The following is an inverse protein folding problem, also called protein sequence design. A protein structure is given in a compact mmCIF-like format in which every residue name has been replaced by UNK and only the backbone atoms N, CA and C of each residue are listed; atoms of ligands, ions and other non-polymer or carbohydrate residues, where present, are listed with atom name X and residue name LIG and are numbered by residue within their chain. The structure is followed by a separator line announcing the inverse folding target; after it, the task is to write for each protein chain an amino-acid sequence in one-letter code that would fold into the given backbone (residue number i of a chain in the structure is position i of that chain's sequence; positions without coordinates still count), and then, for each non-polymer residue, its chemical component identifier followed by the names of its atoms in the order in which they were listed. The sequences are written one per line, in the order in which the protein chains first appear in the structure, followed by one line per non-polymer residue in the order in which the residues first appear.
data_IF_164844762557
#
_entry.id   IF_164844762557
#
_cell.length_a   1.000
_cell.length_b   1.000
_cell.length_c   1.000
_cell.angle_alpha   90.00
_cell.angle_beta   90.00
_cell.angle_gamma   90.00
#
_symmetry.space_group_name_H-M   'P 1'
#
loop_
_entity.id
_entity.type
_entity.pdbx_description
1 polymer ?
#
# COMPACT_ATOMS: atom_id res chain seq x y z
N UNK A 1 -26.81 25.06 2.28
CA UNK A 1 -26.11 23.52 3.53
C UNK A 1 -24.81 23.17 2.44
N UNK A 2 -23.72 22.94 2.76
CA UNK A 2 -22.56 22.71 2.78
C UNK A 2 -22.46 21.32 1.91
N UNK A 3 -22.37 21.46 0.75
CA UNK A 3 -22.23 19.87 0.23
C UNK A 3 -21.30 18.28 1.06
N UNK A 4 -21.67 17.49 0.62
CA UNK A 4 -21.20 16.28 1.07
C UNK A 4 -19.28 16.29 1.15
N UNK A 5 -18.51 16.54 -0.11
CA UNK A 5 -17.28 16.95 -0.24
C UNK A 5 -16.41 18.24 0.90
N UNK A 6 -17.29 19.36 0.70
CA UNK A 6 -16.75 20.41 1.43
C UNK A 6 -17.02 20.28 2.92
N UNK A 7 -17.72 19.12 3.73
CA UNK A 7 -18.55 18.59 4.88
C UNK A 7 -16.90 18.08 5.61
N UNK A 8 -16.70 17.10 3.81
CA UNK A 8 -15.49 15.73 4.54
C UNK A 8 -14.03 16.65 4.70
N UNK A 9 -13.63 17.42 3.60
CA UNK A 9 -13.27 18.25 4.05
C UNK A 9 -12.56 19.25 5.43
N UNK A 10 -13.51 19.61 5.62
CA UNK A 10 -13.20 20.41 7.23
C UNK A 10 -13.39 19.19 7.77
N UNK A 11 -13.85 17.99 8.24
CA UNK A 11 -13.55 17.18 9.07
C UNK A 11 -12.41 16.89 9.37
N UNK A 12 -11.47 16.40 8.22
CA UNK A 12 -10.29 15.81 8.17
C UNK A 12 -9.77 16.85 8.01
N UNK A 13 -9.61 18.28 7.74
CA UNK A 13 -8.63 19.52 8.20
C UNK A 13 -8.76 19.12 10.09
N UNK A 14 -9.80 19.16 10.66
CA UNK A 14 -9.59 19.38 12.35
C UNK A 14 -9.08 18.10 13.05
N UNK A 15 -8.83 16.51 12.20
CA UNK A 15 -7.68 16.04 12.70
C UNK A 15 -6.40 16.03 12.18
N UNK A 16 -6.05 16.83 10.87
CA UNK A 16 -5.09 16.64 10.37
C UNK A 16 -3.61 17.05 11.21
N UNK A 17 -3.59 17.64 11.92
CA UNK A 17 -2.25 17.53 12.83
C UNK A 17 -2.30 16.86 14.63
N UNK A 18 -4.09 15.88 14.13
CA UNK A 18 -4.09 14.97 15.34
C UNK A 18 -3.88 13.85 15.09
N UNK A 19 -2.99 13.13 15.69
CA UNK A 19 -2.42 11.21 14.87
C UNK A 19 -3.76 10.79 15.44
N UNK A 20 -4.32 10.83 16.63
CA UNK A 20 -5.43 9.96 17.18
C UNK A 20 -6.60 10.46 16.70
N UNK A 21 -6.64 11.22 16.54
CA UNK A 21 -7.88 12.48 15.57
C UNK A 21 -8.13 11.33 14.27
N UNK A 22 -7.33 11.43 13.36
CA UNK A 22 -7.08 10.52 12.13
C UNK A 22 -7.32 9.05 12.36
N UNK A 23 -7.08 8.35 13.64
CA UNK A 23 -7.37 6.84 14.11
C UNK A 23 -8.64 6.75 14.11
N UNK A 24 -9.40 7.99 15.16
CA UNK A 24 -10.34 7.79 15.38
C UNK A 24 -11.50 8.07 14.28
N UNK A 25 -11.53 9.31 13.04
CA UNK A 25 -11.74 9.34 11.94
C UNK A 25 -12.08 8.02 11.75
N UNK A 26 -10.70 7.36 11.32
CA UNK A 26 -10.76 6.25 10.28
C UNK A 26 -11.89 4.77 10.83
N UNK A 27 -11.41 4.66 12.38
CA UNK A 27 -12.39 4.02 12.43
C UNK A 27 -13.76 4.00 13.01
N UNK A 28 -14.22 5.63 13.12
CA UNK A 28 -15.96 5.84 13.01
C UNK A 28 -16.52 5.33 11.86
N UNK A 29 -16.00 5.55 10.74
CA UNK A 29 -16.40 5.04 9.26
C UNK A 29 -16.62 3.77 9.54
N UNK A 30 -15.97 2.48 9.87
CA UNK A 30 -16.61 1.27 10.35
C UNK A 30 -17.77 0.96 11.28
N UNK A 31 -17.29 1.87 12.34
CA UNK A 31 -18.35 1.53 13.73
C UNK A 31 -19.71 2.12 13.06
N UNK A 32 -19.68 2.91 12.25
CA UNK A 32 -21.11 3.73 11.75
C UNK A 32 -21.80 3.12 10.21
N UNK A 33 -20.54 1.95 9.77
CA UNK A 33 -21.22 0.86 8.72
C UNK A 33 -21.92 0.00 9.36
N UNK A 34 -23.09 -0.28 8.52
CA UNK A 34 -23.53 -1.72 8.30
C UNK A 34 -22.89 -2.86 8.30
N UNK A 35 -23.29 -4.51 8.71
CA UNK A 35 -22.81 -5.52 7.88
C UNK A 35 -22.84 -5.80 6.75
N UNK A 36 -21.71 -6.10 6.19
CA UNK A 36 -20.25 -6.63 6.59
C UNK A 36 -19.39 -5.60 6.80
N UNK A 37 -19.34 -4.55 6.42
CA UNK A 37 -18.61 -3.76 6.23
C UNK A 37 -17.57 -3.15 7.64
N UNK A 38 -18.22 -3.10 8.29
CA UNK A 38 -17.81 -3.07 9.83
C UNK A 38 -16.39 -3.83 10.10
N UNK A 39 -16.82 -4.85 9.35
CA UNK A 39 -15.63 -6.04 9.91
C UNK A 39 -14.12 -5.89 9.00
N UNK A 40 -14.21 -4.94 7.59
CA UNK A 40 -12.99 -5.11 6.75
C UNK A 40 -12.14 -3.78 7.21
N UNK A 41 -12.16 -3.47 7.85
CA UNK A 41 -11.47 -1.91 8.64
C UNK A 41 -10.22 -2.28 9.38
N UNK A 42 -10.06 -4.08 9.93
CA UNK A 42 -8.84 -4.46 10.88
C UNK A 42 -7.53 -4.04 9.87
N UNK A 43 -7.54 -4.54 8.75
CA UNK A 43 -6.37 -4.38 7.91
C UNK A 43 -5.72 -2.48 7.88
N UNK A 44 -7.01 -2.05 7.41
CA UNK A 44 -6.36 -0.80 7.51
C UNK A 44 -6.09 0.17 8.40
N UNK A 45 -6.55 -0.28 9.69
CA UNK A 45 -7.12 0.74 11.22
C UNK A 45 -5.37 -0.16 12.15
N UNK A 46 -5.18 -1.53 11.46
CA UNK A 46 -3.55 -2.08 11.66
C UNK A 46 -2.32 -1.33 10.87
N UNK A 47 -2.67 -1.23 9.58
CA UNK A 47 -1.71 -0.15 9.59
C UNK A 47 -1.44 1.24 9.03
N UNK A 48 -2.74 1.69 10.36
CA UNK A 48 -2.44 3.05 10.76
C UNK A 48 -1.99 3.43 11.79
N UNK A 49 -2.07 2.45 12.68
CA UNK A 49 -1.56 2.39 13.75
C UNK A 49 0.02 1.93 14.00
N UNK A 50 0.34 1.48 12.88
CA UNK A 50 1.28 1.28 12.72
C UNK A 50 2.67 2.37 12.33
N UNK A 51 1.48 3.03 11.34
CA UNK A 51 2.06 4.84 10.64
C UNK A 51 2.07 5.54 11.73
N UNK A 52 1.09 5.37 12.52
CA UNK A 52 1.10 5.95 14.34
C UNK A 52 2.53 6.22 15.04
N UNK A 53 3.02 4.66 15.15
CA UNK A 53 3.88 4.21 16.63
C UNK A 53 5.01 4.46 15.40
N UNK A 54 5.14 4.84 14.08
CA UNK A 54 6.54 4.53 13.43
C UNK A 54 6.87 6.20 12.99
N UNK A 55 6.25 7.33 13.35
CA UNK A 55 5.95 8.30 13.48
C UNK A 55 5.54 9.05 12.39
N UNK A 56 5.42 8.17 11.07
CA UNK A 56 5.15 9.46 9.74
C UNK A 56 3.98 10.12 9.70
N UNK A 57 2.91 9.82 10.65
CA UNK A 57 2.06 10.65 10.66
C UNK A 57 1.80 11.86 11.72
N UNK A 58 2.99 12.36 12.28
CA UNK A 58 3.67 12.89 13.47
C UNK A 58 3.23 14.86 12.87
N UNK A 59 3.11 15.09 13.66
CA UNK A 59 2.95 17.00 13.08
C UNK A 59 3.93 17.42 12.29
N UNK A 60 3.80 17.96 11.04
CA UNK A 60 5.18 18.76 10.93
C UNK A 60 6.07 19.40 11.48
N UNK A 61 5.47 20.35 12.33
CA UNK A 61 5.47 21.54 13.21
C UNK A 61 6.30 21.18 14.74
N UNK A 62 6.07 19.61 14.50
CA UNK A 62 7.12 19.08 15.85
C UNK A 62 8.36 18.88 16.15
N UNK A 63 8.66 18.87 17.06
CA UNK A 63 10.95 17.96 17.21
C UNK A 63 10.63 17.02 16.17
N UNK A 64 10.09 16.10 16.32
CA UNK A 64 9.91 14.91 14.96
C UNK A 64 9.17 14.78 14.41
N UNK A 65 8.87 15.63 12.74
CA UNK A 65 8.19 15.76 12.01
C UNK A 65 8.02 14.60 11.26
N UNK A 66 6.45 14.28 10.90
CA UNK A 66 6.16 13.08 10.27
C UNK A 66 6.22 13.67 8.76
N UNK A 67 6.57 12.47 7.50
CA UNK A 67 6.16 12.93 6.43
C UNK A 67 4.74 13.30 5.72
N UNK A 68 5.70 14.59 4.93
CA UNK A 68 4.40 15.28 3.93
C UNK A 68 3.46 14.09 3.69
N UNK A 69 4.02 13.68 2.17
CA UNK A 69 3.66 12.14 1.82
C UNK A 69 2.78 11.49 2.37
N UNK A 70 3.16 10.60 3.66
CA UNK A 70 2.75 9.78 4.23
C UNK A 70 1.18 10.45 4.55
N UNK A 71 1.30 11.49 5.48
CA UNK A 71 0.07 12.14 5.59
C UNK A 71 -1.03 12.42 4.75
N UNK A 72 -0.43 13.19 3.55
CA UNK A 72 -1.57 13.80 2.18
C UNK A 72 -2.25 12.31 2.13
N UNK A 73 -1.59 11.25 1.66
CA UNK A 73 -2.13 10.01 1.01
C UNK A 73 -3.48 9.44 1.94
N UNK A 74 -2.55 9.78 3.25
CA UNK A 74 -3.75 9.47 4.55
C UNK A 74 -5.03 10.53 4.85
N UNK A 75 -4.60 11.71 4.54
CA UNK A 75 -5.78 12.32 4.57
C UNK A 75 -6.78 12.24 2.97
N UNK A 76 -6.02 11.59 2.47
CA UNK A 76 -7.00 11.61 0.88
C UNK A 76 -8.09 10.15 1.62
N UNK A 77 -7.44 9.47 1.94
CA UNK A 77 -8.25 7.88 2.03
C UNK A 77 -9.36 8.82 3.12
N UNK A 78 -9.10 8.88 4.12
CA UNK A 78 -9.96 9.49 4.62
C UNK A 78 -11.04 10.30 4.58
N UNK A 79 -10.76 11.57 4.00
CA UNK A 79 -11.51 12.08 2.76
C UNK A 79 -12.82 11.02 2.03
N UNK A 80 -12.15 10.74 1.66
CA UNK A 80 -13.36 9.66 0.49
C UNK A 80 -14.28 8.89 0.70
N UNK A 81 -13.21 8.74 2.29
CA UNK A 81 -14.83 7.64 3.00
C UNK A 81 -15.82 8.60 3.69
N UNK A 82 -14.86 9.47 4.46
CA UNK A 82 -15.73 10.43 5.16
C UNK A 82 -17.10 11.26 4.01
N UNK A 83 -16.48 11.51 2.74
CA UNK A 83 -17.49 11.97 1.40
C UNK A 83 -18.39 10.92 1.35
N UNK A 84 -18.06 9.62 1.10
CA UNK A 84 -18.92 8.36 0.73
C UNK A 84 -20.07 8.03 1.46
N UNK A 85 -19.59 8.05 3.22
CA UNK A 85 -20.55 8.25 4.07
C UNK A 85 -21.38 9.22 3.99
N UNK A 86 -21.58 10.48 4.40
CA UNK A 86 -21.70 11.58 3.94
C UNK A 86 -23.20 11.36 2.76
N UNK A 87 -22.22 11.48 1.32
CA UNK A 87 -23.17 11.22 0.40
C UNK A 87 -24.46 9.69 0.81
N UNK A 88 -23.84 9.05 1.30
CA UNK A 88 -24.96 7.67 1.52
C UNK A 88 -25.89 7.84 3.25
N UNK A 89 -25.40 9.10 3.40
CA UNK A 89 -26.52 9.61 4.48
C UNK A 89 -27.44 10.68 3.86
N UNK A 90 -27.61 11.36 2.48
CA UNK A 90 -28.13 11.98 1.99
C UNK A 90 -27.89 13.47 2.34
N UNK A 91 -26.90 13.40 2.42
CA UNK A 91 -26.26 15.21 2.27
C UNK A 91 -26.01 15.15 0.66
N UNK A 92 -26.36 16.38 -0.08
CA UNK A 92 -26.29 17.04 -0.97
C UNK A 92 -24.78 16.97 -1.34
N UNK A 93 -25.05 17.18 -2.98
CA UNK A 93 -23.35 17.08 -3.78
C UNK A 93 -23.39 15.77 -4.74
N UNK A 94 -22.20 15.35 -5.20
CA UNK A 94 -21.87 14.21 -6.15
C UNK A 94 -20.75 13.66 -5.86
N UNK A 95 -20.44 12.87 -6.09
CA UNK A 95 -18.70 12.51 -5.45
C UNK A 95 -17.72 13.12 -6.32
N UNK A 96 -16.43 13.66 -5.36
CA UNK A 96 -15.48 14.45 -5.65
C UNK A 96 -14.34 14.08 -6.58
N UNK A 97 -14.61 12.87 -6.69
CA UNK A 97 -13.78 11.53 -7.56
C UNK A 97 -14.09 10.12 -7.52
N UNK A 98 -13.03 9.68 -9.01
CA UNK A 98 -13.92 8.34 -9.15
C UNK A 98 -13.62 7.45 -7.91
N UNK A 99 -12.51 7.56 -6.58
CA UNK A 99 -12.51 6.58 -5.53
C UNK A 99 -13.42 6.85 -4.53
N UNK A 100 -14.29 7.80 -4.13
CA UNK A 100 -15.56 8.40 -3.98
C UNK A 100 -16.43 7.55 -4.08
N UNK A 101 -16.84 7.64 -5.43
CA UNK A 101 -17.62 7.18 -6.53
C UNK A 101 -17.65 5.14 -5.46
N UNK A 102 -16.44 4.54 -5.67
CA UNK A 102 -16.14 3.29 -5.37
C UNK A 102 -16.05 3.14 -4.14
N UNK A 103 -16.20 3.74 -2.80
CA UNK A 103 -16.47 3.97 -1.63
C UNK A 103 -17.86 4.26 -1.77
N UNK A 104 -18.70 4.94 -2.32
CA UNK A 104 -20.45 5.12 -2.22
C UNK A 104 -20.59 3.54 -2.61
N UNK A 105 -20.10 2.71 -4.06
CA UNK A 105 -20.71 1.62 -4.02
C UNK A 105 -20.65 0.53 -3.05
N UNK A 106 -19.22 0.86 -2.24
CA UNK A 106 -18.70 -0.40 -1.53
C UNK A 106 -19.81 -0.16 -0.02
N UNK A 107 -20.20 1.03 0.29
CA UNK A 107 -21.37 1.68 1.68
C UNK A 107 -22.54 0.57 0.81
N UNK A 108 -22.94 1.25 -0.01
CA UNK A 108 -24.06 0.47 -0.55
C UNK A 108 -24.35 -1.26 -0.68
N UNK A 109 -23.34 -1.43 -1.44
CA UNK A 109 -23.24 -3.31 -1.40
C UNK A 109 -21.76 -3.65 -1.21
N UNK A 110 -22.05 -3.72 0.22
CA UNK A 110 -20.41 -4.14 0.68
C UNK A 110 -20.19 -5.52 0.20
N UNK A 111 -19.15 -5.83 -0.43
CA UNK A 111 -18.07 -6.78 -0.06
C UNK A 111 -16.86 -7.05 -0.12
N UNK A 112 -16.05 -7.70 -0.26
CA UNK A 112 -14.21 -7.39 -0.34
C UNK A 112 -13.85 -6.96 -1.50
N UNK A 113 -14.39 -7.24 -2.37
CA UNK A 113 -13.62 -7.03 -3.90
C UNK A 113 -13.73 -5.66 -3.84
N UNK A 114 -15.73 -4.77 -3.54
CA UNK A 114 -15.43 -3.33 -3.45
C UNK A 114 -14.79 -3.10 -2.43
N UNK A 115 -14.52 -3.08 -1.26
CA UNK A 115 -13.94 -2.57 -0.43
C UNK A 115 -12.15 -2.33 -1.11
N UNK A 116 -11.63 -3.43 -1.35
CA UNK A 116 -10.06 -3.46 -1.97
C UNK A 116 -9.99 -2.49 -2.84
N UNK A 117 -11.06 -2.02 -4.20
CA UNK A 117 -11.47 -1.44 -5.01
C UNK A 117 -11.50 0.08 -4.78
N UNK A 118 -12.44 0.36 -4.11
CA UNK A 118 -12.34 1.47 -3.40
C UNK A 118 -11.13 2.18 -2.45
N UNK A 119 -10.73 0.99 -1.49
CA UNK A 119 -9.40 1.42 -0.87
C UNK A 119 -8.37 1.61 -1.80
N UNK A 120 -7.68 0.99 -2.87
CA UNK A 120 -6.97 0.35 -3.61
C UNK A 120 -7.33 2.41 -4.16
N UNK A 121 -7.90 2.52 -5.06
CA UNK A 121 -8.46 4.13 -5.79
C UNK A 121 -8.19 5.13 -5.17
N UNK A 122 -8.24 5.26 -3.78
CA UNK A 122 -8.04 6.18 -2.90
C UNK A 122 -6.06 6.38 -2.21
N UNK A 123 -5.74 5.46 -2.54
CA UNK A 123 -4.20 4.94 -2.29
C UNK A 123 -3.39 5.21 -3.53
N UNK A 124 -3.91 4.76 -5.04
CA UNK A 124 -3.18 5.52 -6.20
C UNK A 124 -3.37 6.72 -6.31
N UNK A 125 -4.46 7.18 -5.99
CA UNK A 125 -4.94 8.74 -6.79
C UNK A 125 -3.85 9.19 -5.51
N UNK A 126 -3.85 8.80 -4.46
CA UNK A 126 -2.55 10.01 -3.43
C UNK A 126 -1.64 9.88 -3.96
N UNK A 127 -1.25 8.44 -4.53
CA UNK A 127 0.32 8.40 -5.04
C UNK A 127 0.29 9.70 -6.10
N UNK A 128 -0.60 9.37 -6.85
CA UNK A 128 -0.48 10.01 -8.52
C UNK A 128 -0.68 12.09 -8.18
N UNK A 129 -1.31 11.81 -6.98
CA UNK A 129 -1.50 13.17 -6.72
C UNK A 129 -0.25 13.86 -5.66
N UNK A 130 0.41 13.49 -4.81
CA UNK A 130 1.45 13.80 -3.96
C UNK A 130 3.23 13.35 -4.45
N UNK A 131 3.24 13.31 -5.70
CA UNK A 131 4.00 12.56 -6.12
C UNK A 131 5.51 14.03 -6.11
N UNK A 132 4.87 14.90 -5.86
CA UNK A 132 5.69 15.94 -5.56
C UNK A 132 6.35 16.14 -3.80
N UNK A 133 5.26 15.84 -3.10
CA UNK A 133 5.67 14.85 -1.88
C UNK A 133 6.62 13.92 -1.78
N UNK A 134 6.37 13.00 -2.64
CA UNK A 134 7.25 12.11 -2.45
C UNK A 134 9.02 11.91 -3.02
N UNK A 135 9.11 13.07 -3.79
CA UNK A 135 10.62 13.30 -4.28
C UNK A 135 11.50 13.92 -3.49
N UNK A 136 10.89 14.80 -2.40
CA UNK A 136 12.18 14.97 -1.32
C UNK A 136 12.39 13.58 -0.05
N UNK A 137 11.60 12.88 -0.07
CA UNK A 137 11.39 11.33 1.14
C UNK A 137 13.22 10.70 0.76
N UNK A 138 13.67 9.88 1.27
CA UNK A 138 15.12 9.46 1.50
C UNK A 138 14.15 8.58 0.55
N UNK A 139 15.61 7.87 0.05
CA UNK A 139 15.76 6.73 -0.68
C UNK A 139 15.10 5.71 -0.28
N UNK A 140 14.84 5.49 1.18
CA UNK A 140 14.64 3.84 1.82
C UNK A 140 13.08 4.38 1.68
N UNK A 141 12.96 5.57 1.95
CA UNK A 141 10.92 5.72 1.99
C UNK A 141 10.74 5.73 0.47
N UNK A 142 11.01 6.30 -0.38
CA UNK A 142 10.68 5.53 -1.86
C UNK A 142 10.42 4.84 -2.17
N UNK A 143 11.49 3.95 -1.61
CA UNK A 143 11.54 2.11 -1.83
C UNK A 143 10.31 1.54 -1.58
N UNK A 144 10.12 2.05 0.15
CA UNK A 144 9.17 1.26 1.07
C UNK A 144 8.06 1.76 0.24
N UNK A 145 7.73 3.08 -0.25
CA UNK A 145 6.50 3.52 -1.28
C UNK A 145 6.13 2.59 -2.22
N UNK A 146 7.17 1.83 -2.88
CA UNK A 146 6.84 1.19 -3.92
C UNK A 146 6.14 -0.53 -3.09
N UNK A 147 7.19 -0.95 -2.33
CA UNK A 147 6.83 -1.78 -1.46
C UNK A 147 5.14 -2.20 -1.30
N UNK A 148 4.99 -0.90 -0.18
CA UNK A 148 3.73 -0.92 -0.04
C UNK A 148 2.46 -0.78 -1.01
N UNK A 149 3.14 -0.31 -2.06
CA UNK A 149 1.75 -0.34 -3.24
C UNK A 149 1.71 -1.40 -4.22
N UNK A 150 2.64 -2.40 -4.64
CA UNK A 150 3.06 -3.63 -4.71
C UNK A 150 1.84 -4.50 -4.14
N UNK A 151 2.08 -4.21 -2.40
CA UNK A 151 1.43 -5.46 -1.69
C UNK A 151 0.07 -4.86 -2.18
N UNK A 152 -0.59 -3.46 -1.41
CA UNK A 152 -2.14 -3.59 -1.73
C UNK A 152 -2.46 -3.92 -3.13
N UNK A 153 -1.42 -3.58 -4.03
CA UNK A 153 -2.23 -3.96 -5.48
C UNK A 153 -2.40 -5.28 -5.13
N UNK A 154 -1.47 -6.35 -5.22
CA UNK A 154 -1.55 -7.70 -5.21
C UNK A 154 -2.48 -8.30 -4.45
N UNK A 155 -2.78 -7.63 -2.92
CA UNK A 155 -3.75 -8.47 -2.27
C UNK A 155 -4.90 -7.97 -2.59
N UNK A 156 -5.93 -7.15 -3.11
CA UNK A 156 -6.81 -7.31 -4.51
C UNK A 156 -7.01 -8.02 -5.72
N UNK A 157 -5.98 -8.24 -6.43
CA UNK A 157 -5.83 -9.25 -6.65
C UNK A 157 -5.57 -10.92 -6.69
N UNK A 158 -5.18 -10.91 -5.63
CA UNK A 158 -5.13 -12.57 -4.66
C UNK A 158 -6.80 -12.59 -4.64
N UNK A 159 -7.30 -11.45 -4.57
CA UNK A 159 -8.70 -12.07 -4.52
C UNK A 159 -9.70 -12.27 -5.49
N UNK A 160 -9.53 -11.06 -6.84
CA UNK A 160 -10.30 -10.93 -7.84
C UNK A 160 -9.74 -11.75 -8.81
N UNK A 161 -8.60 -12.22 -9.01
CA UNK A 161 -7.71 -12.65 -10.07
C UNK A 161 -6.80 -13.34 -9.14
N UNK A 162 -6.94 -14.57 -8.92
CA UNK A 162 -6.24 -15.38 -7.81
C UNK A 162 -5.62 -16.45 -8.74
N UNK A 163 -5.50 -16.61 -10.27
CA UNK A 163 -4.45 -17.12 -10.79
C UNK A 163 -3.36 -16.12 -10.79
N UNK A 164 -3.32 -15.01 -11.14
CA UNK A 164 -2.89 -14.59 -11.77
C UNK A 164 -1.89 -13.71 -10.66
N UNK A 165 -2.35 -13.57 -8.85
CA UNK A 165 -1.86 -14.35 -8.00
C UNK A 165 -0.79 -14.93 -7.84
N UNK A 166 -1.26 -16.49 -7.39
CA UNK A 166 -0.76 -17.20 -7.09
C UNK A 166 -0.56 -19.02 -8.21
N UNK A 167 -0.72 -18.29 -9.54
CA UNK A 167 -0.80 -19.31 -10.06
C UNK A 167 -1.72 -20.54 -10.02
N UNK A 168 -1.30 -21.73 -9.83
CA UNK A 168 -2.20 -22.72 -9.76
C UNK A 168 -2.79 -22.67 -8.29
N UNK A 169 -2.03 -22.19 -7.12
CA UNK A 169 -2.37 -22.10 -5.98
C UNK A 169 -3.78 -21.34 -5.89
N UNK A 170 -4.17 -20.19 -6.47
CA UNK A 170 -5.16 -19.65 -7.15
C UNK A 170 -6.43 -19.77 -5.81
N UNK A 171 -6.89 -21.30 -5.92
CA UNK A 171 -7.97 -21.55 -4.98
C UNK A 171 -7.87 -20.83 -3.32
N UNK A 172 -6.65 -20.91 -2.80
CA UNK A 172 -6.31 -20.05 -1.53
C UNK A 172 -6.15 -19.34 -1.26
N UNK A 173 -6.53 -18.35 -2.38
CA UNK A 173 -6.00 -16.34 -2.45
C UNK A 173 -7.31 -15.57 -1.61
N UNK A 174 -8.40 -15.98 -2.05
CA UNK A 174 -9.68 -15.61 -1.65
C UNK A 174 -9.76 -15.27 -0.04
N UNK A 175 -9.90 -16.61 0.44
CA UNK A 175 -9.61 -16.99 1.95
C UNK A 175 -8.66 -16.29 2.88
N UNK A 176 -7.44 -16.17 2.32
CA UNK A 176 -6.16 -15.81 2.52
C UNK A 176 -6.29 -13.99 2.79
N UNK A 177 -6.51 -13.61 2.26
CA UNK A 177 -6.87 -12.01 2.23
C UNK A 177 -8.44 -11.48 2.27
N UNK A 178 -8.86 -12.20 2.72
CA UNK A 178 -10.40 -11.62 3.24
C UNK A 178 -10.44 -10.45 4.45
N UNK A 179 -11.15 -9.43 4.34
CA UNK A 179 -10.65 -8.52 5.18
C UNK A 179 -11.62 -8.20 6.22
N UNK A 180 -12.26 -9.96 6.24
CA UNK A 180 -13.20 -9.79 7.53
C UNK A 180 -12.07 -10.73 8.66
N UNK A 181 -10.75 -11.80 8.14
CA UNK A 181 -10.08 -12.34 8.95
C UNK A 181 -8.68 -11.48 9.24
N UNK A 182 -8.78 -11.48 10.42
CA UNK A 182 -6.88 -11.05 11.04
C UNK A 182 -5.86 -11.63 10.14
N UNK A 183 -6.17 -12.88 9.37
CA UNK A 183 -5.11 -13.32 8.36
C UNK A 183 -4.15 -12.22 7.47
N UNK A 184 -5.49 -10.95 6.82
CA UNK A 184 -4.91 -9.75 6.08
C UNK A 184 -3.95 -9.20 6.62
N UNK A 185 -3.68 -9.03 7.95
CA UNK A 185 -2.35 -8.68 9.00
C UNK A 185 -0.97 -9.04 8.86
N UNK A 186 -0.83 -10.09 8.36
CA UNK A 186 0.16 -10.90 7.73
C UNK A 186 0.66 -10.44 6.88
N UNK A 187 -0.15 -9.87 5.46
CA UNK A 187 0.29 -9.44 4.00
C UNK A 187 0.47 -8.02 4.13
N UNK A 188 0.40 -6.99 4.78
CA UNK A 188 0.20 -6.13 5.09
C UNK A 188 0.71 -5.15 6.82
N UNK A 189 1.70 -6.28 7.05
CA UNK A 189 2.45 -6.10 8.66
C UNK A 189 4.08 -5.17 8.01
N UNK A 190 3.64 -4.42 7.62
CA UNK A 190 5.08 -3.61 7.35
C UNK A 190 5.73 -3.20 8.80
N UNK A 191 5.25 -3.06 9.51
CA UNK A 191 6.02 -3.47 10.95
C UNK A 191 7.28 -4.67 11.50
N UNK A 192 6.90 -5.65 10.45
CA UNK A 192 7.97 -6.55 9.95
C UNK A 192 9.61 -6.51 8.64
N UNK A 193 8.87 -5.62 8.09
CA UNK A 193 9.44 -5.13 6.56
C UNK A 193 10.17 -3.72 6.36
N UNK A 194 10.03 -3.03 7.58
CA UNK A 194 10.60 -1.71 7.74
C UNK A 194 10.82 -1.51 8.83
N UNK A 195 11.94 -0.17 9.33
CA UNK A 195 12.70 0.30 10.40
C UNK A 195 10.95 1.13 11.08
N UNK A 196 11.61 0.63 12.27
CA UNK A 196 10.57 1.27 13.95
C UNK A 196 10.26 2.32 13.36
N UNK A 197 10.90 3.17 12.77
CA UNK A 197 11.04 4.70 13.18
C UNK A 197 11.44 5.88 12.42
N UNK A 198 10.55 7.07 12.33
CA UNK A 198 10.73 7.76 11.00
C UNK A 198 11.36 9.05 11.50
N UNK A 199 12.32 9.81 10.80
CA UNK A 199 12.67 9.49 9.64
C UNK A 199 13.85 8.42 9.58
N UNK A 200 14.02 7.40 8.67
CA UNK A 200 15.01 6.25 8.78
C UNK A 200 16.64 6.99 8.36
N UNK A 201 17.14 6.57 9.63
CA UNK A 201 18.60 7.47 9.20
C UNK A 201 20.04 6.54 9.00
N UNK A 202 19.79 5.02 8.98
CA UNK A 202 20.09 3.92 8.49
C UNK A 202 20.89 3.86 6.37
N UNK A 203 21.76 3.91 6.25
CA UNK A 203 22.26 3.64 4.70
C UNK A 203 21.23 2.88 4.07
N UNK A 204 20.59 3.37 2.96
CA UNK A 204 19.62 2.46 2.36
C UNK A 204 19.67 0.40 2.25
N UNK A 205 20.88 0.56 1.83
CA UNK A 205 21.40 -0.89 1.36
C UNK A 205 21.19 -1.55 2.34
N UNK A 206 21.99 -1.25 3.53
CA UNK A 206 21.90 -2.40 4.68
C UNK A 206 20.42 -1.77 5.23
N UNK A 207 19.41 -1.16 5.56
CA UNK A 207 18.07 -1.19 5.51
C UNK A 207 17.38 -2.02 4.72
N UNK A 208 17.40 -2.05 3.38
CA UNK A 208 16.98 -3.26 2.74
C UNK A 208 17.92 -4.90 2.89
N UNK A 209 18.58 -4.82 3.56
CA UNK A 209 19.47 -6.55 3.67
C UNK A 209 19.09 -6.74 4.96
N UNK A 210 18.26 -6.09 6.04
CA UNK A 210 17.70 -6.37 6.95
C UNK A 210 16.09 -6.57 7.27
N UNK A 211 16.03 -6.08 6.28
CA UNK A 211 14.35 -7.15 5.94
C UNK A 211 14.12 -8.56 5.70
N UNK A 212 13.57 -9.12 7.10
CA UNK A 212 12.72 -9.98 7.16
C UNK A 212 13.04 -10.69 5.81
N UNK A 213 13.62 -12.42 6.18
CA UNK A 213 13.71 -13.35 4.90
C UNK A 213 12.39 -13.46 4.51
N UNK A 214 10.85 -13.32 5.10
CA UNK A 214 9.58 -14.35 4.80
C UNK A 214 9.02 -12.91 4.29
N UNK A 215 9.36 -11.46 4.07
CA UNK A 215 8.91 -10.07 3.94
C UNK A 215 9.46 -10.28 2.06
N UNK A 216 10.73 -10.74 2.17
CA UNK A 216 11.39 -10.92 0.80
C UNK A 216 11.11 -11.82 -0.03
N UNK A 217 10.85 -12.98 0.40
CA UNK A 217 10.29 -14.22 -0.07
C UNK A 217 8.95 -13.52 -1.11
N UNK A 218 7.94 -13.01 -0.17
CA UNK A 218 6.37 -12.60 -0.68
C UNK A 218 6.89 -11.87 -1.62
N UNK A 219 7.34 -10.42 -1.73
CA UNK A 219 7.88 -9.54 -2.73
C UNK A 219 8.36 -9.62 -3.64
N UNK A 220 9.24 -10.41 -3.42
CA UNK A 220 10.63 -11.06 -4.65
C UNK A 220 10.13 -11.91 -5.18
N UNK A 221 9.82 -13.30 -4.64
CA UNK A 221 9.64 -14.36 -4.96
C UNK A 221 8.05 -14.59 -5.47
N UNK A 222 6.95 -14.10 -4.84
CA UNK A 222 5.71 -14.18 -5.29
C UNK A 222 5.13 -13.06 -6.09
N UNK A 223 4.94 -12.16 -5.72
CA UNK A 223 4.83 -10.57 -6.14
C UNK A 223 5.34 -10.38 -7.23
N UNK A 224 6.99 -9.97 -7.70
CA UNK A 224 8.09 -9.31 -8.07
C UNK A 224 7.79 -10.26 -9.74
N UNK A 225 7.36 -11.05 -9.72
CA UNK A 225 7.32 -11.97 -11.18
C UNK A 225 6.13 -11.86 -12.36
N UNK A 226 5.32 -11.06 -11.24
CA UNK A 226 3.98 -10.67 -11.97
C UNK A 226 3.85 -8.89 -12.31
N UNK A 227 4.89 -8.32 -11.65
CA UNK A 227 4.83 -6.62 -11.27
C UNK A 227 3.90 -6.01 -12.69
N UNK A 228 4.28 -6.67 -13.97
CA UNK A 228 3.61 -5.68 -15.14
C UNK A 228 2.69 -6.53 -15.54
N UNK A 229 1.83 -7.79 -15.19
CA UNK A 229 0.16 -8.27 -15.25
C UNK A 229 -0.66 -7.85 -13.90
N UNK A 230 0.28 -7.54 -12.80
CA UNK A 230 -0.80 -6.83 -11.41
C UNK A 230 -0.78 -5.51 -11.75
N UNK A 231 -0.20 -4.63 -12.04
CA UNK A 231 -0.30 -3.20 -12.53
C UNK A 231 -0.45 -3.12 -13.68
N UNK A 232 -1.13 -3.58 -15.05
CA UNK A 232 -2.12 -3.93 -15.80
C UNK A 232 -3.29 -3.91 -15.22
N UNK A 233 -3.70 -5.36 -14.76
CA UNK A 233 -4.63 -5.34 -14.03
C UNK A 233 -5.57 -4.25 -13.08
N UNK A 234 -4.76 -4.08 -12.27
CA UNK A 234 -5.04 -2.85 -11.27
C UNK A 234 -5.33 -1.70 -11.78
N UNK A 235 -4.33 -1.36 -12.85
CA UNK A 235 -4.68 -0.08 -14.17
C UNK A 235 -6.66 -0.06 -14.25
N UNK A 236 -6.79 -1.21 -14.83
CA UNK A 236 -8.05 -1.57 -15.55
C UNK A 236 -8.81 -1.44 -14.16
N UNK A 237 -8.92 -2.23 -13.38
CA UNK A 237 -9.79 -2.34 -12.64
C UNK A 237 -10.01 -1.10 -11.39
N UNK A 238 -8.86 0.03 -11.35
CA UNK A 238 -9.31 1.09 -10.96
C UNK A 238 -9.52 2.04 -11.93
N UNK A 239 -9.84 1.94 -13.29
CA UNK A 239 -9.82 3.09 -14.18
C UNK A 239 -8.63 4.37 -14.09
N UNK A 240 -7.81 3.54 -14.09
CA UNK A 240 -6.32 4.56 -13.96
C UNK A 240 -5.87 3.94 -14.32
N UNK A 241 -5.01 4.75 -15.72
CA UNK A 241 -4.18 4.03 -16.39
C UNK A 241 -2.57 4.58 -16.09
N UNK A 242 -2.58 5.40 -15.78
CA UNK A 242 -1.47 6.35 -14.83
C UNK A 242 -0.14 5.54 -14.18
N UNK A 243 -1.17 4.59 -13.15
CA UNK A 243 -0.87 3.81 -12.73
C UNK A 243 0.62 2.38 -13.16
N UNK A 244 -0.24 2.23 -14.48
CA UNK A 244 1.18 1.48 -15.44
C UNK A 244 2.75 2.02 -15.63
N UNK A 245 2.83 3.46 -15.42
CA UNK A 245 3.61 4.22 -15.58
C UNK A 245 4.76 4.09 -14.27
N UNK A 246 3.70 3.67 -12.97
CA UNK A 246 4.81 3.38 -11.77
C UNK A 246 5.53 2.22 -12.25
N UNK A 247 6.14 0.90 -13.31
CA UNK A 247 7.08 0.51 -13.51
C UNK A 247 7.77 0.81 -14.73
N UNK A 248 9.42 0.75 -14.43
CA UNK A 248 10.28 0.83 -15.51
C UNK A 248 11.29 -0.57 -15.28
N UNK A 249 10.84 -0.64 -16.84
CA UNK A 249 11.02 -2.17 -17.39
C UNK A 249 10.83 -3.30 -16.41
N UNK A 250 9.51 -3.19 -15.81
CA UNK A 250 9.00 -4.10 -15.27
C UNK A 250 9.43 -4.44 -13.81
N UNK A 251 9.81 -3.01 -13.07
CA UNK A 251 10.31 -2.69 -11.97
C UNK A 251 9.82 -1.63 -11.12
N UNK A 252 9.74 -1.62 -10.01
CA UNK A 252 8.73 -0.61 -9.66
C UNK A 252 9.38 0.72 -9.59
N UNK A 253 8.66 2.22 -9.87
CA UNK A 253 9.47 3.00 -10.29
C UNK A 253 8.73 4.67 -10.02
N UNK A 254 8.22 4.19 -8.83
CA UNK A 254 6.99 5.58 -8.39
C UNK A 254 8.15 6.33 -7.67
N UNK A 255 8.05 7.77 -7.93
CA UNK A 255 9.65 9.07 -7.48
C UNK A 255 10.97 7.88 -7.71
N UNK A 256 11.43 7.06 -8.30
CA UNK A 256 12.73 6.63 -8.28
C UNK A 256 13.11 6.37 -9.84
N UNK A 257 14.56 7.08 -10.10
CA UNK A 257 15.29 7.30 -11.46
C UNK A 257 15.26 5.56 -11.60
N UNK A 258 15.53 5.45 -12.72
CA UNK A 258 16.42 4.41 -13.45
C UNK A 258 17.65 3.73 -13.04
N UNK A 259 18.66 4.65 -12.52
CA UNK A 259 19.86 4.88 -12.03
C UNK A 259 19.53 3.96 -10.46
N UNK A 260 18.56 4.61 -10.05
CA UNK A 260 18.53 3.76 -8.68
C UNK A 260 17.34 1.93 -8.85
N UNK A 261 17.06 1.77 -9.93
CA UNK A 261 16.63 -0.10 -10.44
C UNK A 261 17.61 -0.84 -9.64
N UNK A 262 18.95 -0.86 -9.38
CA UNK A 262 20.04 -1.50 -8.68
C UNK A 262 19.78 -2.01 -7.33
N UNK A 263 19.06 -1.27 -6.75
CA UNK A 263 18.41 -0.99 -5.53
C UNK A 263 17.71 -2.37 -5.29
N UNK A 264 16.78 -2.76 -6.30
CA UNK A 264 15.62 -3.41 -6.40
C UNK A 264 16.34 -5.06 -6.28
N UNK A 265 17.32 -5.27 -6.63
CA UNK A 265 17.99 -6.59 -7.05
C UNK A 265 18.89 -6.49 -5.69
N UNK A 266 18.66 -6.24 -5.18
CA UNK A 266 20.54 -6.44 -3.85
C UNK A 266 19.47 -7.13 -2.66
N UNK A 267 20.35 -8.31 -2.98
CA UNK A 267 19.70 -9.56 -1.93
C UNK A 267 18.64 -10.67 -3.07
N UNK A 268 18.02 -9.78 -3.90
CA UNK A 268 16.51 -10.26 -4.00
C UNK A 268 16.45 -11.16 -5.61
N UNK A 269 17.86 -11.86 -5.99
CA UNK A 269 17.83 -12.86 -6.89
C UNK A 269 18.12 -13.76 -6.96
N UNK A 270 18.54 -14.64 -5.41
CA UNK A 270 18.73 -15.34 -4.96
C UNK A 270 17.93 -16.90 -5.66
N UNK A 271 18.67 -17.93 -5.67
CA UNK A 271 18.02 -19.10 -6.31
C UNK A 271 16.59 -19.47 -5.64
N UNK A 272 16.49 -19.56 -4.55
CA UNK A 272 15.42 -19.80 -3.69
C UNK A 272 14.76 -18.81 -3.80
N UNK A 273 14.54 -17.24 -4.12
CA UNK A 273 13.50 -16.74 -4.79
C UNK A 273 13.24 -17.05 -6.17
N UNK A 274 13.58 -17.40 -7.20
CA UNK A 274 13.50 -18.12 -8.91
C UNK A 274 12.62 -19.35 -8.32
N UNK A 275 13.02 -20.09 -7.42
CA UNK A 275 12.47 -21.16 -7.22
C UNK A 275 10.99 -21.15 -6.01
N UNK A 276 10.87 -19.89 -5.62
CA UNK A 276 9.36 -19.67 -5.32
C UNK A 276 8.44 -19.59 -6.62
N UNK A 277 9.31 -18.32 -7.23
CA UNK A 277 8.47 -17.82 -8.29
C UNK A 277 8.48 -19.28 -9.36
N UNK A 278 8.67 -20.21 -9.82
CA UNK A 278 8.35 -21.51 -10.60
C UNK A 278 7.19 -22.02 -9.97
N UNK A 279 7.11 -22.39 -8.54
CA UNK A 279 6.20 -22.71 -7.34
C UNK A 279 4.99 -22.74 -7.88
N UNK A 280 5.18 -21.02 -7.73
CA UNK A 280 3.79 -20.02 -7.92
C UNK A 280 3.40 -19.94 -9.28
N UNK A 281 4.28 -20.40 -10.29
CA UNK A 281 3.91 -20.52 -11.85
C UNK A 281 4.12 -18.93 -12.45
N UNK A 282 5.08 -18.80 -12.21
CA UNK A 282 6.31 -17.50 -12.87
C UNK A 282 7.19 -17.91 -12.89
N UNK A 283 8.33 -16.97 -13.94
CA UNK A 283 9.50 -16.96 -14.12
C UNK A 283 9.92 -15.80 -13.91
N UNK A 284 10.71 -15.48 -13.01
CA UNK A 284 12.28 -14.25 -12.35
C UNK A 284 13.11 -13.98 -13.26
N UNK A 285 12.74 -13.32 -14.51
CA UNK A 285 13.67 -12.73 -15.60
C UNK A 285 15.25 -11.99 -14.78
N UNK A 286 14.92 -11.33 -13.85
CA UNK A 286 15.82 -10.39 -13.33
C UNK A 286 17.81 -10.90 -13.32
N UNK A 287 18.33 -9.67 -13.35
CA UNK A 287 19.90 -9.96 -13.29
C UNK A 287 20.53 -10.47 -11.85
N UNK A 288 21.29 -10.65 -12.07
CA UNK A 288 21.89 -11.05 -10.67
C UNK A 288 21.99 -9.98 -9.80
N UNK A 289 21.79 -10.05 -8.47
CA UNK A 289 22.10 -8.81 -7.64
C UNK A 289 23.26 -8.32 -7.58
N UNK A 290 23.85 -6.92 -8.04
CA UNK A 290 24.96 -6.62 -7.40
C UNK A 290 25.55 -7.06 -6.70
N UNK A 291 25.44 -7.00 -5.18
CA UNK A 291 25.99 -7.13 -4.16
C UNK A 291 27.21 -8.02 -4.27
N UNK A 292 27.82 -8.12 -4.41
CA UNK A 292 28.94 -9.05 -4.51
C UNK A 292 28.98 -10.27 -2.95
N UNK A 293 29.65 -11.30 -3.29
CA UNK A 293 29.50 -12.03 -2.88
C UNK A 293 30.46 -11.78 -0.94
N UNK A 294 30.03 -11.06 -0.34
CA UNK A 294 30.93 -11.10 1.07
C UNK A 294 31.34 -12.50 0.97
N UNK A 295 32.78 -12.87 1.08
CA UNK A 295 33.56 -13.73 1.49
C UNK A 295 33.57 -13.85 2.78
N UNK A 296 32.45 -14.78 3.62
CA UNK A 296 32.80 -14.78 4.92
C UNK A 296 34.15 -15.43 5.23
N UNK A 297 35.17 -14.01 5.90
CA UNK A 297 35.92 -14.14 6.40
C UNK A 297 36.14 -15.08 7.61
N UNK A 298 36.15 -16.62 7.38
CA UNK A 298 36.50 -17.43 8.45
C UNK A 298 37.24 -16.81 9.14
N UNK A 299 37.65 -16.23 10.29
CA UNK A 299 38.32 -15.78 11.46
C UNK A 299 38.74 -17.47 11.93
N UNK A 300 39.95 -17.61 11.61
CA UNK A 300 40.95 -18.73 11.95
C UNK A 300 41.53 -18.37 13.29
#
# INVERSE_FOLDING_TARGET
MSDAATRAERRVALVRDDVSGRLALAQEFYTHSSEPLRRYGHAELSFLRWSAARGVLAPRSGDRPGSAWWRSVNEGLLRDKVEAGLLCAGAPGQASAKSVEYWVDCVRDPSPAAWYRAHNASIVAGYLRHEDLAVPESQVERFMMNVALLRVLFTHAMLVRPRLALGWLGPLGPRLVDPRYRTVKWFLDLGRSFPAVYPVTLPTVDTILDEHAVARMLDYGVIAPRLPALYAFSAAALEEPRLTAFLDAGVPAYVWTTAERPLWYVGNTGAHLRFIARVTGAHLSWPPSPAGRRRSSRHG
#
